data_IF_280057339552
#
_entry.id   IF_280057339552
#
_cell.length_a   1.000
_cell.length_b   1.000
_cell.length_c   1.000
_cell.angle_alpha   90.00
_cell.angle_beta   90.00
_cell.angle_gamma   90.00
#
_symmetry.space_group_name_H-M   'P 1'
#
loop_
_entity.id
_entity.type
_entity.pdbx_description
1 polymer ?
#
# COMPACT_ATOMS: atom_id res chain seq x y z
N UNK A 1 -9.24 -13.58 -5.68
CA UNK A 1 -8.49 -13.85 -5.02
C UNK A 1 -9.02 -14.91 -3.86
N UNK A 2 -8.27 -16.26 -4.07
CA UNK A 2 -8.90 -17.67 -3.43
C UNK A 2 -9.38 -17.60 -1.81
N UNK A 3 -8.90 -16.90 -0.84
CA UNK A 3 -8.97 -16.84 0.29
C UNK A 3 -9.43 -15.76 1.20
N UNK A 4 -10.60 -14.62 -0.06
CA UNK A 4 -11.04 -13.41 0.50
C UNK A 4 -12.18 -13.82 1.15
N UNK A 5 -13.30 -14.26 1.11
CA UNK A 5 -13.84 -14.95 2.05
C UNK A 5 -13.83 -15.80 3.38
N UNK A 6 -12.64 -16.51 3.38
CA UNK A 6 -12.00 -16.61 4.79
C UNK A 6 -11.53 -15.96 5.21
N UNK A 7 -11.02 -14.65 4.82
CA UNK A 7 -10.36 -13.76 5.36
C UNK A 7 -11.39 -12.67 6.11
N UNK A 8 -12.35 -12.48 5.13
CA UNK A 8 -13.39 -11.80 5.65
C UNK A 8 -14.21 -12.36 6.97
N UNK A 9 -14.29 -13.58 6.65
CA UNK A 9 -14.75 -14.26 7.80
C UNK A 9 -14.06 -14.05 9.33
N UNK A 10 -12.70 -14.36 9.15
CA UNK A 10 -11.87 -14.42 10.46
C UNK A 10 -11.74 -12.78 10.69
N UNK A 11 -11.72 -11.47 9.85
CA UNK A 11 -11.11 -10.32 11.16
C UNK A 11 -13.02 -9.67 11.69
N UNK A 12 -14.23 -10.15 10.60
CA UNK A 12 -15.16 -9.96 11.26
C UNK A 12 -15.57 -10.80 13.06
N UNK A 13 -14.69 -12.07 12.99
CA UNK A 13 -15.14 -12.50 13.93
C UNK A 13 -14.16 -12.43 15.14
N UNK A 14 -12.89 -11.89 14.67
CA UNK A 14 -11.52 -11.88 15.60
C UNK A 14 -11.58 -10.10 15.85
N UNK A 15 -11.68 -9.36 15.35
CA UNK A 15 -11.29 -7.67 15.08
C UNK A 15 -12.17 -7.04 15.72
N UNK A 16 -12.76 -7.49 17.09
CA UNK A 16 -13.72 -6.85 17.75
C UNK A 16 -13.86 -5.08 18.77
N UNK A 17 -12.50 -5.23 18.70
CA UNK A 17 -12.10 -3.62 19.76
C UNK A 17 -10.94 -3.28 18.93
N UNK A 18 -10.49 -1.40 19.67
CA UNK A 18 -9.53 -0.87 19.60
C UNK A 18 -9.09 -0.48 17.71
N UNK A 19 -8.22 -0.31 17.32
CA UNK A 19 -7.71 -0.63 16.26
C UNK A 19 -7.90 -1.54 15.08
N UNK A 20 -8.30 -2.83 15.97
CA UNK A 20 -8.22 -3.96 14.96
C UNK A 20 -10.04 -3.53 14.58
N UNK A 21 -11.08 -3.29 15.47
CA UNK A 21 -12.63 -2.61 14.91
C UNK A 21 -12.66 -1.95 13.70
N UNK A 22 -11.39 -0.90 14.14
CA UNK A 22 -11.72 0.40 13.25
C UNK A 22 -11.59 -0.16 11.82
N UNK A 23 -10.82 -1.56 11.66
CA UNK A 23 -10.24 -1.80 9.65
C UNK A 23 -11.95 -2.50 9.43
N UNK A 24 -12.56 -3.09 10.39
CA UNK A 24 -13.57 -3.77 9.74
C UNK A 24 -15.00 -2.30 9.77
N UNK A 25 -15.02 -1.70 10.57
CA UNK A 25 -15.95 -0.30 10.41
C UNK A 25 -15.03 0.38 9.34
N UNK A 26 -14.17 0.22 8.66
CA UNK A 26 -13.65 1.29 7.38
C UNK A 26 -14.13 0.89 6.34
N UNK A 27 -13.76 -0.66 6.26
CA UNK A 27 -13.93 -1.59 5.05
C UNK A 27 -15.53 -1.47 4.73
N UNK A 28 -16.41 -1.85 6.13
CA UNK A 28 -17.80 -1.89 6.01
C UNK A 28 -18.12 -0.52 5.49
N UNK A 29 -18.10 0.49 6.20
CA UNK A 29 -18.36 2.27 5.66
C UNK A 29 -18.04 2.29 3.93
N UNK A 30 -17.08 2.34 3.42
CA UNK A 30 -16.34 1.92 2.21
C UNK A 30 -17.11 1.41 1.33
N UNK A 31 -17.69 0.13 1.30
CA UNK A 31 -18.53 -0.62 1.09
C UNK A 31 -19.67 0.00 1.02
N UNK A 32 -20.44 0.06 2.02
CA UNK A 32 -21.78 1.10 1.67
C UNK A 32 -21.49 2.09 0.88
N UNK A 33 -20.59 3.24 1.52
CA UNK A 33 -20.45 4.57 0.34
C UNK A 33 -20.41 3.93 -0.95
N UNK A 34 -20.03 3.41 -1.16
CA UNK A 34 -19.77 3.25 -2.86
C UNK A 34 -21.00 2.26 -3.41
N UNK A 35 -21.88 1.40 -2.59
CA UNK A 35 -23.01 0.55 -2.67
C UNK A 35 -24.20 2.15 -3.07
N UNK A 36 -24.23 3.00 -2.31
CA UNK A 36 -25.16 4.32 -2.21
C UNK A 36 -24.67 5.04 -3.48
N UNK A 37 -23.81 4.58 -4.33
CA UNK A 37 -22.91 5.63 -5.43
C UNK A 37 -22.52 6.37 -5.07
N UNK A 38 -21.82 6.24 -4.20
CA UNK A 38 -20.42 7.93 -3.93
C UNK A 38 -19.54 7.37 -4.57
N UNK A 39 -18.89 7.94 -4.77
CA UNK A 39 -17.64 8.65 -5.66
C UNK A 39 -16.02 8.27 -4.58
N UNK A 40 -15.70 7.67 -4.55
CA UNK A 40 -14.12 7.69 -3.56
C UNK A 40 -13.03 8.44 -3.98
N UNK A 41 -12.75 9.26 -3.43
CA UNK A 41 -11.17 10.36 -3.05
C UNK A 41 -10.12 9.51 -2.60
N UNK A 42 -9.22 9.46 -2.77
CA UNK A 42 -7.93 8.89 -2.02
C UNK A 42 -6.49 9.77 -1.97
N UNK A 43 -7.05 10.05 -0.75
CA UNK A 43 -5.41 11.17 -0.07
C UNK A 43 -4.85 10.08 0.09
N UNK A 44 -2.90 9.88 -0.66
CA UNK A 44 -2.04 9.09 -0.12
C UNK A 44 -0.65 9.34 -0.05
N UNK A 45 0.05 8.81 1.24
CA UNK A 45 1.17 9.23 1.37
C UNK A 45 2.03 9.14 0.28
N UNK A 46 3.20 9.63 0.29
CA UNK A 46 4.64 9.33 -0.45
C UNK A 46 4.81 7.92 -0.70
N UNK A 47 5.19 6.93 0.92
CA UNK A 47 5.72 5.69 0.46
C UNK A 47 5.42 5.00 -0.02
N UNK A 48 3.89 4.85 -0.06
CA UNK A 48 2.81 4.04 -0.45
C UNK A 48 2.92 3.00 -1.70
N UNK A 49 3.41 3.97 -3.02
CA UNK A 49 4.09 3.21 -4.37
C UNK A 49 4.93 2.39 -4.01
N UNK A 50 6.14 2.77 -3.42
CA UNK A 50 7.47 1.98 -2.52
C UNK A 50 6.96 0.66 -1.82
N UNK A 51 5.93 0.87 -1.47
CA UNK A 51 5.11 -0.50 -0.58
C UNK A 51 4.38 -0.82 -1.17
N UNK A 52 3.87 -1.15 -2.67
CA UNK A 52 3.33 -1.64 -3.57
C UNK A 52 2.12 -1.55 -3.56
N UNK A 53 0.97 -0.39 -2.82
CA UNK A 53 0.14 -0.49 -2.69
C UNK A 53 -0.48 -0.66 -4.00
N UNK A 54 0.10 -0.01 -5.28
CA UNK A 54 -0.25 -0.40 -6.63
C UNK A 54 -1.22 -1.56 -6.87
N UNK A 55 -0.50 -2.48 -6.54
CA UNK A 55 -0.99 -3.39 -6.61
C UNK A 55 -2.60 -4.10 -6.42
N UNK A 56 -3.16 -3.54 -5.38
CA UNK A 56 -4.76 -3.42 -4.69
C UNK A 56 -4.79 -2.35 -4.95
N UNK A 57 -4.55 -1.29 -5.06
CA UNK A 57 -5.24 -0.20 -6.31
C UNK A 57 -5.46 -0.06 -7.68
N UNK A 58 -4.83 -0.52 -8.39
CA UNK A 58 -4.76 -0.74 -9.85
C UNK A 58 -6.62 -1.55 -9.93
N UNK A 59 -6.94 -2.53 -8.93
CA UNK A 59 -7.33 -3.34 -9.36
C UNK A 59 -8.76 -2.58 -8.99
N UNK A 60 -8.46 -1.59 -7.98
CA UNK A 60 -9.90 -0.56 -7.12
C UNK A 60 -10.65 0.24 -8.10
N UNK A 61 -8.94 0.99 -8.67
CA UNK A 61 -9.61 1.89 -9.83
C UNK A 61 -10.45 1.33 -11.42
N UNK A 62 -9.93 -0.16 -11.67
CA UNK A 62 -10.22 -0.95 -12.94
C UNK A 62 -11.74 -1.31 -12.35
N UNK A 63 -12.38 -1.60 -11.18
CA UNK A 63 -13.59 -2.09 -10.74
C UNK A 63 -14.32 -0.82 -10.57
N UNK A 64 -14.01 1.03 -10.84
CA UNK A 64 -14.67 1.87 -10.74
C UNK A 64 -14.66 2.28 -8.85
N UNK A 65 -13.70 1.41 -7.98
CA UNK A 65 -13.89 2.19 -6.71
C UNK A 65 -13.22 2.88 -5.94
N UNK A 66 -12.56 3.69 -6.85
CA UNK A 66 -11.64 4.68 -6.73
C UNK A 66 -11.50 5.51 -7.91
N UNK A 67 -11.81 7.11 -7.86
CA UNK A 67 -12.83 7.84 -9.12
C UNK A 67 -11.41 8.71 -8.86
N UNK A 68 -10.96 9.34 -7.66
CA UNK A 68 -9.68 10.57 -7.56
C UNK A 68 -8.92 9.58 -6.69
N UNK A 69 -7.31 10.14 -6.87
CA UNK A 69 -6.24 10.32 -6.13
C UNK A 69 -5.53 11.51 -5.94
N UNK A 70 -5.13 11.64 -4.39
CA UNK A 70 -3.94 12.78 -4.30
C UNK A 70 -3.08 12.34 -3.45
N UNK A 71 -1.81 12.51 -4.10
CA UNK A 71 -1.06 11.62 -4.09
C UNK A 71 0.55 12.97 -4.08
N UNK A 72 1.45 12.57 -3.83
CA UNK A 72 2.77 13.48 -4.33
C UNK A 72 3.31 12.85 -5.36
N UNK A 73 4.66 13.00 -5.98
CA UNK A 73 5.09 13.04 -7.17
C UNK A 73 5.71 11.85 -7.05
N UNK A 74 6.31 11.55 -5.52
CA UNK A 74 7.24 10.58 -5.37
C UNK A 74 6.25 8.96 -5.86
N UNK A 75 5.13 9.13 -5.23
CA UNK A 75 3.94 7.91 -6.10
C UNK A 75 4.02 7.59 -7.63
N UNK A 76 3.92 8.52 -8.24
CA UNK A 76 3.88 8.48 -9.86
C UNK A 76 5.19 7.99 -10.04
N UNK A 77 6.29 8.90 -9.93
CA UNK A 77 7.80 8.68 -9.82
C UNK A 77 7.79 6.85 -9.94
N UNK A 78 7.87 6.39 -8.48
CA UNK A 78 8.14 5.41 -8.13
C UNK A 78 7.19 3.80 -9.08
N UNK A 79 6.13 3.94 -9.49
CA UNK A 79 5.68 3.07 -10.32
C UNK A 79 5.85 3.56 -11.27
N UNK A 80 6.08 4.04 -12.00
CA UNK A 80 6.66 4.03 -13.04
C UNK A 80 8.16 3.54 -13.10
N UNK A 81 8.72 3.72 -11.90
CA UNK A 81 10.27 2.65 -11.49
C UNK A 81 10.05 1.67 -11.97
N UNK A 82 9.29 0.70 -10.55
CA UNK A 82 8.60 -0.53 -10.75
C UNK A 82 8.75 -0.99 -12.30
N UNK A 83 7.62 -0.11 -12.83
CA UNK A 83 6.94 -0.76 -14.52
C UNK A 83 8.55 -1.01 -15.34
N UNK A 84 10.07 -0.06 -14.88
CA UNK A 84 11.08 -0.16 -15.76
C UNK A 84 12.16 -1.05 -14.82
N UNK A 85 12.09 -1.29 -13.44
CA UNK A 85 13.25 -1.47 -12.78
C UNK A 85 13.18 -2.42 -11.75
N UNK A 86 11.71 -3.10 -11.33
CA UNK A 86 11.79 -3.66 -10.22
C UNK A 86 12.26 -4.47 -9.73
N UNK A 87 13.10 -5.23 -10.99
CA UNK A 87 13.90 -6.50 -10.60
C UNK A 87 15.38 -5.59 -9.96
N UNK A 88 15.69 -4.70 -9.52
CA UNK A 88 17.10 -4.24 -9.09
C UNK A 88 16.70 -3.54 -7.54
N UNK A 89 14.80 -3.77 -7.05
CA UNK A 89 14.84 -3.84 -5.41
C UNK A 89 15.65 -4.98 -4.78
N UNK A 90 16.61 -4.35 -3.94
CA UNK A 90 17.57 -5.36 -2.61
C UNK A 90 16.58 -5.38 -1.42
N UNK A 91 15.85 -6.05 -0.64
CA UNK A 91 15.61 -6.28 0.42
C UNK A 91 16.79 -6.15 1.45
N UNK A 92 16.93 -5.37 2.55
CA UNK A 92 17.88 -5.20 3.44
C UNK A 92 17.43 -5.50 4.82
N UNK A 93 17.95 -7.02 5.40
CA UNK A 93 17.89 -7.26 6.63
C UNK A 93 18.36 -6.43 7.85
N UNK A 94 17.60 -6.25 8.72
CA UNK A 94 18.06 -5.12 9.79
C UNK A 94 18.31 -3.69 9.40
N UNK A 95 17.16 -3.26 8.99
CA UNK A 95 17.20 -1.93 8.39
C UNK A 95 17.05 -1.01 9.12
N UNK A 96 16.93 -1.20 10.47
CA UNK A 96 16.64 -0.07 11.62
C UNK A 96 17.71 -0.18 12.58
N UNK A 97 18.67 -0.94 12.26
CA UNK A 97 20.01 -1.02 13.10
C UNK A 97 21.36 -0.74 11.81
N UNK A 98 21.32 -0.17 10.94
CA UNK A 98 22.41 -0.12 10.02
C UNK A 98 23.54 0.71 10.63
N UNK A 99 24.41 0.33 10.67
CA UNK A 99 26.12 1.15 10.66
C UNK A 99 26.26 2.03 9.94
N UNK A 100 26.80 2.90 10.47
CA UNK A 100 27.73 3.73 9.21
C UNK A 100 28.44 3.20 8.13
N UNK A 101 28.84 2.26 7.72
CA UNK A 101 30.09 1.48 7.37
C UNK A 101 28.93 0.60 6.29
N UNK A 102 27.32 0.16 6.77
CA UNK A 102 26.49 -0.38 5.93
C UNK A 102 25.82 0.46 4.89
N UNK A 103 25.67 1.71 5.89
CA UNK A 103 25.24 2.87 4.67
C UNK A 103 26.14 3.59 4.07
N UNK A 104 27.42 3.62 3.99
CA UNK A 104 28.42 3.47 3.24
C UNK A 104 28.58 2.82 1.65
N UNK A 105 27.95 1.28 2.24
CA UNK A 105 28.20 0.21 1.48
C UNK A 105 27.22 0.04 0.55
N UNK A 106 26.10 0.81 0.72
CA UNK A 106 24.44 1.11 -0.07
C UNK A 106 24.82 1.84 -0.64
N UNK A 107 25.50 3.41 -0.57
CA UNK A 107 26.50 4.36 -1.33
C UNK A 107 26.73 4.00 -2.61
N UNK A 108 27.66 2.63 -1.82
CA UNK A 108 28.99 2.62 -2.93
C UNK A 108 28.32 1.33 -4.28
N UNK A 109 27.39 0.88 -3.81
CA UNK A 109 26.23 0.57 -4.90
C UNK A 109 25.61 1.03 -5.70
N UNK A 110 25.38 2.26 -5.20
CA UNK A 110 23.99 3.17 -5.87
C UNK A 110 22.90 2.79 -5.47
N UNK A 111 22.52 2.27 -4.37
CA UNK A 111 21.41 1.80 -3.83
C UNK A 111 20.63 3.28 -2.92
N UNK A 112 19.32 3.42 -3.14
CA UNK A 112 18.86 4.03 -2.29
C UNK A 112 17.94 3.47 -1.08
N UNK A 113 17.84 4.07 0.11
CA UNK A 113 16.33 3.47 1.12
C UNK A 113 15.32 4.13 0.72
N UNK A 114 14.22 3.29 0.87
CA UNK A 114 12.96 3.94 1.06
C UNK A 114 12.33 3.53 2.40
#
# INVERSE_FOLDING_TARGET
>A
MENANAIKAFITHHYRHFNAAALIDAAEAYTTFLTDGGEMFLAMAGAMSSAEMGLSLAEMIRQDKIHAISCTGANLEEDVYNLVAHDHYVRIPNYRDLTPEDEHELLSRHLNRV
#
